data_IF_230805927921
#
_entry.id   IF_230805927921
#
_cell.length_a   1.000
_cell.length_b   1.000
_cell.length_c   1.000
_cell.angle_alpha   90.00
_cell.angle_beta   90.00
_cell.angle_gamma   90.00
#
_symmetry.space_group_name_H-M   'P 1'
#
loop_
_entity.id
_entity.type
_entity.pdbx_description
1 polymer ?
#
# COMPACT_ATOMS: atom_id res chain seq x y z
N UNK A 1 -9.73 -33.90 31.62
CA UNK A 1 -8.12 -33.97 31.24
C UNK A 1 -7.94 -32.91 30.56
N UNK A 2 -7.82 -31.60 31.21
CA UNK A 2 -8.21 -30.46 30.29
C UNK A 2 -6.34 -30.02 30.28
N UNK A 3 -5.12 -29.91 29.50
CA UNK A 3 -4.45 -29.29 29.84
C UNK A 3 -4.16 -28.28 29.85
N UNK A 4 -3.35 -27.98 31.15
CA UNK A 4 -3.39 -26.30 30.89
C UNK A 4 -2.08 -25.82 30.31
N UNK A 5 -2.46 -25.33 29.50
CA UNK A 5 -1.26 -24.31 28.41
C UNK A 5 -0.54 -23.46 29.40
N UNK A 6 0.12 -24.20 29.51
CA UNK A 6 1.40 -22.99 30.30
C UNK A 6 0.91 -21.69 29.28
N UNK A 7 1.27 -20.54 30.13
CA UNK A 7 1.73 -19.16 29.54
C UNK A 7 2.72 -19.25 28.96
N UNK A 8 3.63 -19.83 29.18
CA UNK A 8 5.28 -20.12 28.95
C UNK A 8 5.31 -21.18 27.64
N UNK A 9 4.32 -22.31 27.08
CA UNK A 9 4.04 -22.28 25.79
C UNK A 9 4.62 -22.02 24.19
N UNK A 10 5.80 -22.16 23.79
CA UNK A 10 5.96 -21.67 22.83
C UNK A 10 4.97 -21.37 22.00
N UNK A 11 4.39 -22.22 21.54
CA UNK A 11 3.49 -22.30 20.49
C UNK A 11 2.25 -20.85 20.98
N UNK A 12 1.72 -20.80 22.12
CA UNK A 12 0.93 -20.12 23.08
C UNK A 12 1.37 -18.72 22.99
N UNK A 13 2.95 -18.04 23.17
CA UNK A 13 3.77 -17.11 22.90
C UNK A 13 3.91 -16.70 21.68
N UNK A 14 4.10 -17.48 20.54
CA UNK A 14 4.43 -17.16 19.18
C UNK A 14 2.83 -16.31 18.54
N UNK A 15 1.30 -17.25 19.00
CA UNK A 15 0.53 -16.55 18.63
C UNK A 15 -0.19 -15.35 19.49
N UNK A 16 0.40 -15.14 20.34
CA UNK A 16 0.31 -13.64 21.23
C UNK A 16 1.32 -12.87 20.42
N UNK A 17 2.11 -13.07 19.94
CA UNK A 17 3.29 -12.25 19.14
C UNK A 17 2.92 -12.21 17.86
N UNK A 18 2.27 -12.85 16.83
CA UNK A 18 1.65 -12.75 15.78
C UNK A 18 0.38 -11.95 15.60
N UNK A 19 -0.48 -12.23 17.10
CA UNK A 19 -1.38 -10.95 17.31
C UNK A 19 -1.28 -9.61 17.39
N UNK A 20 -0.17 -9.52 18.09
CA UNK A 20 0.82 -7.95 18.52
C UNK A 20 1.61 -7.15 16.90
N UNK A 21 1.79 -7.99 16.34
CA UNK A 21 2.46 -7.74 15.06
C UNK A 21 1.18 -7.73 14.07
N UNK A 22 0.21 -8.66 13.79
CA UNK A 22 -1.19 -7.82 13.14
C UNK A 22 -1.59 -6.41 13.41
N UNK A 23 -1.69 -6.21 14.74
CA UNK A 23 -2.23 -4.86 15.12
C UNK A 23 -1.52 -3.83 14.80
N UNK A 24 -0.09 -4.00 14.89
CA UNK A 24 1.18 -3.04 14.55
C UNK A 24 0.73 -2.72 12.90
N UNK A 25 1.16 -3.81 12.28
CA UNK A 25 0.27 -3.51 10.94
C UNK A 25 -0.86 -3.01 10.14
N UNK A 26 -1.78 -3.22 11.02
CA UNK A 26 -3.06 -2.57 11.02
C UNK A 26 -2.72 -0.54 11.16
N UNK A 27 -2.55 -0.67 12.43
CA UNK A 27 -2.01 0.42 12.84
C UNK A 27 -1.25 1.54 11.78
N UNK A 28 0.10 0.99 11.11
CA UNK A 28 0.50 1.45 10.23
C UNK A 28 0.00 1.49 8.37
N UNK A 29 -0.74 0.58 8.63
CA UNK A 29 -1.09 0.48 6.96
C UNK A 29 -2.33 0.50 6.91
N UNK A 30 -3.09 0.70 7.62
CA UNK A 30 -4.63 0.21 7.51
C UNK A 30 -5.33 1.11 8.51
N UNK A 31 -4.65 2.28 8.96
CA UNK A 31 -5.34 3.20 9.97
C UNK A 31 -6.01 2.64 11.25
N UNK A 32 -5.68 2.04 11.31
CA UNK A 32 -5.54 1.05 12.81
C UNK A 32 -5.22 1.68 14.50
N UNK A 33 -6.39 2.16 15.18
CA UNK A 33 -5.15 1.79 16.46
C UNK A 33 -3.96 2.04 16.80
N UNK A 34 -3.53 3.06 17.77
CA UNK A 34 -1.96 2.71 18.64
C UNK A 34 -2.28 1.29 19.18
N UNK A 35 -1.84 0.39 19.87
CA UNK A 35 -1.54 -0.67 19.76
C UNK A 35 -0.65 -0.07 21.05
N UNK A 36 -1.24 -1.06 22.33
CA UNK A 36 -0.73 -0.99 23.64
C UNK A 36 0.82 -1.08 23.81
N UNK A 37 1.39 -0.21 24.45
CA UNK A 37 2.65 0.12 24.60
C UNK A 37 3.22 0.85 23.35
N UNK A 38 2.95 1.02 22.66
CA UNK A 38 3.43 1.99 21.28
C UNK A 38 3.23 3.66 21.62
N UNK A 39 4.06 4.33 21.67
CA UNK A 39 4.00 5.54 21.45
C UNK A 39 3.33 6.09 19.51
N UNK A 40 2.03 6.69 20.37
CA UNK A 40 0.97 6.84 18.68
C UNK A 40 2.08 8.02 18.14
N UNK A 41 2.81 8.88 18.65
CA UNK A 41 3.70 10.08 17.64
C UNK A 41 4.94 9.35 16.56
N UNK A 42 5.33 8.55 17.23
CA UNK A 42 6.40 6.96 17.08
C UNK A 42 5.51 6.59 15.69
N UNK A 43 4.70 5.81 15.91
CA UNK A 43 3.21 5.44 15.07
C UNK A 43 3.48 6.63 13.91
N UNK A 44 2.93 7.49 13.90
CA UNK A 44 2.49 8.37 12.93
C UNK A 44 3.38 8.98 12.24
N UNK A 45 5.01 9.21 12.56
CA UNK A 45 6.22 9.68 12.20
C UNK A 45 6.26 8.28 11.02
N UNK A 46 6.21 7.11 11.63
CA UNK A 46 6.47 5.81 10.79
C UNK A 46 5.34 5.41 9.37
N UNK A 47 3.92 5.44 9.91
CA UNK A 47 3.47 5.44 8.82
C UNK A 47 3.41 6.35 7.86
N UNK A 48 3.90 7.64 8.09
CA UNK A 48 3.85 8.78 6.87
C UNK A 48 5.72 8.71 6.06
N UNK A 49 6.42 7.16 7.04
CA UNK A 49 7.75 6.95 6.40
C UNK A 49 7.17 5.89 5.44
N UNK A 50 6.56 4.93 5.43
CA UNK A 50 6.09 3.88 4.46
C UNK A 50 4.90 4.45 3.70
N UNK A 51 4.27 5.18 3.62
CA UNK A 51 3.81 6.02 3.03
C UNK A 51 4.65 6.54 1.84
N UNK A 52 5.50 7.29 2.47
CA UNK A 52 6.47 8.24 1.04
C UNK A 52 7.25 6.95 0.59
N UNK A 53 7.86 5.86 0.85
CA UNK A 53 8.18 4.83 0.96
C UNK A 53 7.65 4.02 -0.16
N UNK A 54 6.17 3.76 -0.17
CA UNK A 54 5.17 3.28 -1.41
C UNK A 54 5.05 4.36 -1.94
N UNK A 55 4.90 5.25 -2.18
CA UNK A 55 4.62 6.41 -3.00
C UNK A 55 6.18 6.41 -4.27
N UNK A 56 7.22 6.30 -3.69
CA UNK A 56 8.41 6.12 -4.38
C UNK A 56 8.30 5.34 -5.13
N UNK A 57 8.67 4.13 -4.62
CA UNK A 57 7.87 3.20 -5.57
C UNK A 57 7.02 2.72 -6.41
N UNK A 58 6.24 3.41 -6.40
CA UNK A 58 5.11 3.69 -7.13
C UNK A 58 5.53 4.43 -8.44
N UNK A 59 6.04 5.43 -8.42
CA UNK A 59 6.94 6.59 -9.09
C UNK A 59 7.63 6.07 -10.13
N UNK A 60 8.52 5.33 -9.11
CA UNK A 60 10.03 4.72 -9.73
C UNK A 60 9.38 3.13 -11.18
N UNK A 61 8.13 2.79 -10.59
CA UNK A 61 7.71 1.33 -11.57
C UNK A 61 6.92 2.35 -12.59
N UNK A 62 6.18 3.46 -12.20
CA UNK A 62 5.22 3.93 -13.05
C UNK A 62 5.34 5.32 -13.58
N UNK A 63 6.97 5.82 -13.70
CA UNK A 63 7.01 7.28 -14.42
C UNK A 63 6.40 7.72 -15.28
N UNK A 64 6.01 7.03 -16.43
CA UNK A 64 5.13 8.09 -17.14
C UNK A 64 3.53 8.32 -16.58
N UNK A 65 3.33 7.27 -15.85
CA UNK A 65 1.76 7.57 -15.21
C UNK A 65 2.26 8.97 -14.05
N UNK A 66 3.67 8.75 -13.33
CA UNK A 66 3.72 9.87 -12.87
C UNK A 66 4.23 11.20 -13.10
N UNK A 67 4.10 11.35 -14.43
CA UNK A 67 4.81 12.53 -15.35
C UNK A 67 3.23 13.38 -15.44
N UNK A 68 2.57 12.44 -16.24
CA UNK A 68 1.51 12.52 -16.24
C UNK A 68 0.62 13.52 -15.06
N UNK A 69 0.61 12.94 -14.28
CA UNK A 69 0.03 13.03 -13.20
C UNK A 69 0.36 14.60 -12.70
N UNK A 70 1.88 14.73 -12.66
CA UNK A 70 3.09 15.98 -12.01
C UNK A 70 2.33 15.94 -11.12
N UNK A 71 1.98 17.33 -10.53
CA UNK A 71 2.13 17.65 -8.43
C UNK A 71 0.81 17.06 -8.54
N UNK A 72 -0.28 17.00 -8.82
CA UNK A 72 -1.49 15.88 -8.67
C UNK A 72 -1.01 14.68 -7.84
N UNK A 73 -0.07 13.74 -8.95
CA UNK A 73 0.18 12.83 -8.38
C UNK A 73 0.76 11.87 -6.92
N UNK A 74 1.35 13.15 -6.13
CA UNK A 74 1.50 13.31 -4.59
C UNK A 74 -0.14 13.19 -3.87
N UNK A 75 -0.91 14.09 -4.04
CA UNK A 75 -2.29 14.08 -2.97
C UNK A 75 -2.62 12.84 -3.74
N UNK A 76 -3.01 12.61 -4.82
CA UNK A 76 -4.05 11.27 -5.76
C UNK A 76 -2.98 10.14 -5.11
N UNK A 77 -1.94 9.48 -5.09
CA UNK A 77 -1.23 8.45 -3.96
C UNK A 77 -1.26 8.29 -2.92
N UNK A 78 -1.76 9.58 -1.85
CA UNK A 78 -1.52 9.72 -0.79
C UNK A 78 -3.23 9.06 -0.46
N UNK A 79 -4.38 9.91 -0.74
CA UNK A 79 -5.90 9.77 -1.17
C UNK A 79 -5.84 7.42 -1.46
N UNK A 80 -5.30 7.55 -2.71
CA UNK A 80 -5.15 5.45 -2.80
C UNK A 80 -4.94 5.10 -2.27
N UNK A 81 -3.60 5.77 -1.46
CA UNK A 81 -2.90 4.42 -0.33
C UNK A 81 -4.23 4.47 0.78
N UNK A 82 -4.98 5.80 1.54
CA UNK A 82 -5.26 5.63 2.42
C UNK A 82 -6.52 4.49 1.98
N UNK A 83 -7.66 4.46 0.90
CA UNK A 83 -8.77 3.53 0.01
C UNK A 83 -7.88 1.81 0.41
N UNK A 84 -6.94 2.19 0.05
CA UNK A 84 -5.98 0.64 -0.32
C UNK A 84 -4.88 0.61 0.15
N UNK A 85 -5.06 0.29 1.67
CA UNK A 85 -3.74 -0.65 2.73
C UNK A 85 -3.49 -1.56 2.04
N UNK A 86 -1.79 -2.08 1.92
CA UNK A 86 -1.28 -2.64 1.96
C UNK A 86 -1.29 -3.69 3.04
N UNK A 87 -1.94 -5.53 2.03
CA UNK A 87 -1.80 -6.20 2.36
C UNK A 87 -0.83 -7.45 2.35
N UNK A 88 -0.30 -8.54 3.56
CA UNK A 88 0.24 -9.58 3.00
C UNK A 88 0.58 -10.01 1.28
N UNK A 89 1.75 -9.71 0.94
CA UNK A 89 1.82 -10.61 -0.36
C UNK A 89 1.34 -9.75 -1.88
N UNK A 90 1.14 -8.31 -0.97
CA UNK A 90 0.78 -7.59 -2.21
C UNK A 90 2.61 -7.17 -2.79
N UNK A 91 2.45 -7.12 -3.74
CA UNK A 91 3.19 -6.92 -5.03
C UNK A 91 3.43 -5.32 -5.55
N UNK A 92 4.75 -4.49 -5.74
CA UNK A 92 4.98 -3.18 -6.04
C UNK A 92 4.37 -3.09 -6.92
N UNK A 93 4.55 -4.09 -7.96
CA UNK A 93 4.23 -3.94 -9.78
C UNK A 93 2.40 -3.65 -9.56
N UNK A 94 1.55 -4.72 -8.81
CA UNK A 94 0.60 -4.61 -8.76
C UNK A 94 -0.03 -3.23 -8.36
N UNK A 95 0.34 -2.86 -7.41
CA UNK A 95 0.51 -2.10 -6.68
C UNK A 95 0.40 -0.46 -7.72
N UNK A 96 1.38 -0.24 -8.21
CA UNK A 96 1.58 0.54 -9.44
C UNK A 96 0.28 0.72 -10.40
N UNK A 97 0.23 -0.81 -11.01
CA UNK A 97 -0.81 -0.86 -12.04
C UNK A 97 -1.98 -0.55 -11.47
N UNK A 98 -2.50 -1.05 -10.01
CA UNK A 98 -3.84 -0.41 -9.94
C UNK A 98 -4.13 0.98 -9.78
N UNK A 99 -3.22 1.98 -8.90
CA UNK A 99 -2.88 3.38 -8.15
C UNK A 99 -3.29 3.82 -9.93
N UNK A 100 -2.34 3.14 -10.92
CA UNK A 100 -3.32 3.97 -12.25
C UNK A 100 -4.56 3.22 -12.58
N UNK A 101 -4.93 2.62 -12.69
CA UNK A 101 -6.50 1.76 -12.80
C UNK A 101 -7.30 2.81 -11.89
N UNK A 102 -7.45 3.15 -10.58
CA UNK A 102 -7.78 4.05 -9.58
C UNK A 102 -8.12 5.58 -10.51
N UNK A 103 -6.74 6.27 -10.67
CA UNK A 103 -6.31 7.69 -11.19
C UNK A 103 -7.30 7.65 -12.34
N UNK A 104 -7.74 6.65 -13.34
CA UNK A 104 -8.20 6.33 -14.86
C UNK A 104 -9.93 6.47 -14.08
N UNK A 105 -10.51 5.86 -13.34
CA UNK A 105 -11.49 5.32 -12.68
C UNK A 105 -11.89 7.51 -12.45
N UNK A 106 -11.28 7.80 -11.83
CA UNK A 106 -11.51 9.00 -11.16
C UNK A 106 -11.22 9.72 -12.52
N UNK A 107 -11.12 9.91 -13.56
CA UNK A 107 -10.72 10.55 -14.62
C UNK A 107 -9.06 11.39 -14.56
N UNK A 108 -8.75 11.00 -13.62
CA UNK A 108 -7.34 11.86 -13.39
C UNK A 108 -6.30 11.64 -14.67
N UNK A 109 -6.27 10.32 -14.86
CA UNK A 109 -5.24 10.07 -16.26
C UNK A 109 -6.27 10.19 -17.26
N UNK A 110 -5.59 10.16 -18.27
CA UNK A 110 -6.12 9.66 -19.99
C UNK A 110 -6.41 8.82 -20.51
N UNK A 111 -7.50 7.92 -20.57
CA UNK A 111 -7.88 6.58 -21.36
C UNK A 111 -6.36 6.18 -21.71
N UNK A 112 -6.17 5.08 -21.32
CA UNK A 112 -5.25 4.30 -22.56
C UNK A 112 -5.32 4.67 -23.68
N UNK A 113 -4.47 5.38 -24.42
CA UNK A 113 -4.14 5.92 -25.93
C UNK A 113 -4.07 4.69 -26.51
N UNK A 114 -4.81 3.82 -27.03
CA UNK A 114 -4.64 3.10 -27.77
C UNK A 114 -3.42 3.58 -29.07
N UNK A 115 -2.36 2.78 -29.01
CA UNK A 115 -0.97 3.23 -29.87
C UNK A 115 -1.88 3.64 -31.22
N UNK A 116 -1.59 4.94 -31.66
CA UNK A 116 -2.48 4.99 -33.38
C UNK A 116 -1.30 4.63 -33.89
N UNK A 117 -0.79 3.72 -33.85
CA UNK A 117 -0.36 2.83 -35.25
C UNK A 117 -1.48 3.29 -36.73
N UNK A 118 -1.02 4.06 -37.28
CA UNK A 118 -2.01 4.53 -38.47
C UNK A 118 -1.16 4.02 -39.88
N UNK A 119 0.43 3.58 -39.79
CA UNK A 119 0.75 3.51 -41.09
C UNK A 119 1.83 1.86 -41.20
N UNK A 120 0.82 0.85 -41.40
CA UNK A 120 1.22 0.02 -42.14
C UNK A 120 -0.06 -0.88 -42.85
N UNK A 121 -0.45 -0.06 -43.91
CA UNK A 121 -1.49 -0.93 -44.96
C UNK A 121 -0.34 -0.71 -46.31
N UNK A 122 0.37 -1.47 -46.02
CA UNK A 122 0.56 -1.14 -48.08
C UNK A 122 0.72 -3.14 -48.68
N UNK A 123 -0.33 -2.80 -49.56
CA UNK A 123 -0.40 -4.41 -50.26
C UNK A 123 0.80 -5.22 -50.42
#
# INVERSE_FOLDING_TARGET
MAEIIDRNDPSVARERLAAAQAELLNALLANGPAPAGFDEQRLDVERRALLSKRRGIVRMLGPAVADELGDRFRPLFDAYALENPRRAGSRARDDAAAFAEWCRAAGELSAKRKARWKFWQSN
#
